data_IF_075245248802
#
_entry.id   IF_075245248802
#
_cell.length_a   1.000
_cell.length_b   1.000
_cell.length_c   1.000
_cell.angle_alpha   90.00
_cell.angle_beta   90.00
_cell.angle_gamma   90.00
#
_symmetry.space_group_name_H-M   'P 1'
#
loop_
_entity.id
_entity.type
_entity.pdbx_description
1 polymer ?
#
# COMPACT_ATOMS: atom_id res chain seq x y z
N UNK A 1 32.57 -15.74 -6.52
CA UNK A 1 32.58 -14.03 -6.95
C UNK A 1 31.03 -14.02 -7.07
N UNK A 2 29.71 -13.99 -6.74
CA UNK A 2 28.77 -14.02 -6.89
C UNK A 2 28.72 -12.70 -7.26
N UNK A 3 28.08 -12.56 -8.25
CA UNK A 3 27.42 -11.01 -9.01
C UNK A 3 26.64 -10.33 -7.91
N UNK A 4 26.75 -8.73 -7.41
CA UNK A 4 26.26 -7.88 -6.63
C UNK A 4 25.27 -7.49 -7.88
N UNK A 5 23.64 -7.26 -7.36
CA UNK A 5 22.69 -6.71 -7.76
C UNK A 5 22.71 -5.57 -7.24
N UNK A 6 23.20 -4.29 -7.74
CA UNK A 6 22.48 -3.03 -7.35
C UNK A 6 21.26 -2.41 -8.35
N UNK A 7 20.36 -2.33 -7.83
CA UNK A 7 19.15 -2.02 -8.13
C UNK A 7 19.17 -0.38 -8.06
N UNK A 8 19.15 0.69 -8.71
CA UNK A 8 19.21 2.27 -8.75
C UNK A 8 17.97 2.37 -7.85
N UNK A 9 17.68 2.67 -6.78
CA UNK A 9 16.67 3.43 -5.71
C UNK A 9 17.91 4.54 -4.90
N UNK A 10 16.96 5.50 -5.44
CA UNK A 10 17.38 6.70 -4.48
C UNK A 10 16.89 6.48 -3.20
N UNK A 11 17.85 6.28 -2.20
CA UNK A 11 17.64 5.66 -1.03
C UNK A 11 18.68 5.16 0.27
N UNK A 12 19.03 5.77 1.31
CA UNK A 12 20.15 5.17 2.15
C UNK A 12 20.62 3.47 1.89
N UNK A 13 21.37 3.60 1.87
CA UNK A 13 21.76 2.10 1.67
C UNK A 13 23.00 1.82 2.69
N UNK A 14 22.78 1.08 3.24
CA UNK A 14 23.96 0.70 4.58
C UNK A 14 24.78 -0.85 4.12
N UNK A 15 25.89 -0.35 4.23
CA UNK A 15 26.87 -1.62 3.40
C UNK A 15 27.57 -1.81 4.47
N UNK A 16 27.33 -3.59 4.62
CA UNK A 16 28.55 -4.32 5.56
C UNK A 16 29.23 -5.08 5.13
N UNK A 17 30.16 -5.05 5.79
CA UNK A 17 31.92 -6.04 5.09
C UNK A 17 31.48 -7.47 5.25
N UNK A 18 31.47 -8.23 4.86
CA UNK A 18 31.89 -9.69 4.96
C UNK A 18 31.99 -10.19 6.49
N UNK A 19 31.51 -10.21 7.58
CA UNK A 19 31.54 -10.78 8.77
C UNK A 19 31.41 -9.95 10.02
N UNK A 20 30.60 -8.74 9.76
CA UNK A 20 29.88 -7.88 10.25
C UNK A 20 28.59 -8.16 10.30
N UNK A 21 28.32 -8.33 11.98
CA UNK A 21 26.57 -8.50 12.01
C UNK A 21 26.20 -7.07 11.80
N UNK A 22 24.86 -7.30 10.98
CA UNK A 22 23.37 -6.35 10.70
C UNK A 22 22.43 -6.85 11.50
N UNK A 23 21.69 -5.41 12.44
CA UNK A 23 20.87 -5.87 13.26
C UNK A 23 19.61 -5.53 11.98
N UNK A 24 19.09 -5.76 11.46
CA UNK A 24 17.72 -5.64 10.70
C UNK A 24 16.36 -4.87 11.77
N UNK A 25 16.71 -3.34 11.62
CA UNK A 25 15.92 -2.96 12.35
C UNK A 25 14.07 -3.31 12.03
N UNK A 26 13.84 -4.28 13.37
CA UNK A 26 12.67 -4.61 12.97
C UNK A 26 11.42 -3.35 13.10
N UNK A 27 11.10 -2.58 12.07
CA UNK A 27 9.70 -1.88 12.31
C UNK A 27 8.49 -2.24 13.21
N UNK A 28 8.94 -2.07 13.94
CA UNK A 28 7.56 -2.06 15.28
C UNK A 28 6.24 -1.62 14.94
N UNK A 29 5.60 -2.89 14.39
CA UNK A 29 4.14 -2.09 13.65
C UNK A 29 3.10 -1.35 14.63
N UNK A 30 2.65 -0.49 14.99
CA UNK A 30 2.01 0.13 15.93
C UNK A 30 1.03 -0.88 16.41
N UNK A 31 0.66 -1.50 17.94
CA UNK A 31 -0.83 -2.02 18.15
C UNK A 31 -1.84 -1.54 18.23
N UNK A 32 -2.55 -2.15 17.40
CA UNK A 32 -4.29 -0.75 16.95
C UNK A 32 -5.02 -1.60 17.99
N UNK A 33 -5.47 -0.61 18.68
CA UNK A 33 -6.91 -1.07 19.43
C UNK A 33 -7.87 -1.79 18.60
N UNK A 34 -8.81 -2.78 18.87
CA UNK A 34 -9.82 -2.76 18.64
C UNK A 34 -11.28 -2.08 18.77
N UNK A 35 -11.58 -1.24 17.22
CA UNK A 35 -12.38 -0.39 17.29
C UNK A 35 -13.66 -0.88 16.61
N UNK A 36 -14.03 -2.45 16.68
CA UNK A 36 -15.46 -3.09 16.13
C UNK A 36 -16.96 -2.03 16.55
N UNK A 37 -16.63 -1.66 17.64
CA UNK A 37 -17.35 -1.52 18.68
C UNK A 37 -17.75 0.02 18.89
N UNK A 38 -16.91 0.80 18.45
CA UNK A 38 -17.25 2.48 18.27
C UNK A 38 -17.57 3.27 17.56
N UNK A 39 -17.36 4.54 17.15
CA UNK A 39 -18.42 5.66 16.22
C UNK A 39 -17.72 5.11 14.65
N UNK A 40 -18.44 5.00 14.45
CA UNK A 40 -18.35 4.99 12.55
C UNK A 40 -17.83 5.87 12.04
N UNK A 41 -16.70 6.06 11.43
CA UNK A 41 -16.26 7.73 10.20
C UNK A 41 -16.33 7.10 9.33
N UNK A 42 -16.96 7.50 7.67
CA UNK A 42 -16.80 6.86 6.39
C UNK A 42 -15.81 7.85 6.04
N UNK A 43 -14.75 7.03 5.28
CA UNK A 43 -13.91 7.49 4.63
C UNK A 43 -14.16 7.50 2.80
N UNK A 44 -14.04 7.92 1.80
CA UNK A 44 -14.35 7.88 0.57
C UNK A 44 -13.17 7.67 -0.24
N UNK A 45 -12.94 7.33 -0.76
CA UNK A 45 -12.14 6.50 -1.34
C UNK A 45 -10.92 5.90 -0.56
N UNK A 46 -10.20 4.60 -1.28
CA UNK A 46 -9.08 3.58 -0.60
C UNK A 46 -7.63 4.07 -1.30
N UNK A 47 -7.27 5.01 -1.87
CA UNK A 47 -6.46 5.80 -2.17
C UNK A 47 -5.41 5.70 -0.73
N UNK A 48 -4.15 6.24 -0.74
CA UNK A 48 -3.28 6.38 0.40
C UNK A 48 -3.80 7.18 0.60
N UNK A 49 -4.11 8.53 0.48
CA UNK A 49 -4.77 8.90 1.84
C UNK A 49 -5.83 9.08 2.69
N UNK A 50 -6.73 7.80 1.77
CA UNK A 50 -8.32 7.33 2.73
C UNK A 50 -7.62 6.39 3.47
N UNK A 51 -6.61 5.80 3.24
CA UNK A 51 -5.89 3.78 4.15
C UNK A 51 -5.61 5.14 5.16
N UNK A 52 -4.09 5.94 5.25
CA UNK A 52 -3.71 6.51 6.21
C UNK A 52 -4.79 7.20 7.41
N UNK A 53 -6.01 8.18 6.58
CA UNK A 53 -6.87 8.39 7.60
C UNK A 53 -7.27 7.30 8.29
N UNK A 54 -7.69 5.97 7.31
CA UNK A 54 -8.15 4.89 8.44
C UNK A 54 -7.49 4.57 9.69
N UNK A 55 -6.28 4.84 9.08
CA UNK A 55 -5.14 3.84 9.99
C UNK A 55 -5.15 4.91 11.42
N UNK A 56 -5.45 6.37 11.28
CA UNK A 56 -5.16 7.49 11.93
C UNK A 56 -6.35 7.70 13.10
N UNK A 57 -7.77 7.25 12.10
CA UNK A 57 -8.82 6.92 13.42
C UNK A 57 -8.99 5.75 13.95
N UNK A 58 -8.11 4.43 14.11
CA UNK A 58 -8.28 3.35 14.69
C UNK A 58 -7.24 4.05 15.97
N UNK A 59 -5.99 4.78 15.76
CA UNK A 59 -5.32 5.22 16.62
C UNK A 59 -6.20 6.61 17.66
N UNK A 60 -6.92 6.81 17.08
CA UNK A 60 -8.06 7.36 17.58
C UNK A 60 -9.31 7.45 18.62
N UNK A 61 -9.53 5.75 18.00
CA UNK A 61 -10.65 4.90 18.45
C UNK A 61 -11.30 4.90 18.26
N UNK A 62 -11.62 5.10 16.54
CA UNK A 62 -12.65 5.65 15.89
C UNK A 62 -12.70 3.89 14.92
N UNK A 63 -13.55 3.66 14.77
CA UNK A 63 -14.25 2.58 13.17
C UNK A 63 -14.11 3.07 12.26
N UNK A 64 -12.85 3.16 11.28
CA UNK A 64 -13.10 3.45 10.11
C UNK A 64 -13.64 2.72 9.14
N UNK A 65 -14.58 3.23 8.26
CA UNK A 65 -15.90 2.42 7.26
C UNK A 65 -15.24 3.17 5.87
N UNK A 66 -14.16 2.60 5.06
CA UNK A 66 -13.87 3.13 3.98
C UNK A 66 -14.61 2.42 2.12
N UNK A 67 -15.16 3.06 2.01
CA UNK A 67 -15.72 2.92 0.14
C UNK A 67 -14.98 3.31 -0.23
N UNK A 68 -14.77 2.52 -1.55
CA UNK A 68 -13.85 2.38 -2.49
C UNK A 68 -14.87 1.82 -3.95
N UNK A 69 -15.15 2.69 -4.41
CA UNK A 69 -15.78 2.55 -5.78
C UNK A 69 -15.10 1.61 -7.03
N UNK A 70 -13.81 2.01 -6.95
CA UNK A 70 -12.55 1.05 -8.20
C UNK A 70 -12.78 -0.70 -7.59
N UNK A 71 -12.26 -0.95 -8.39
CA UNK A 71 -11.52 -2.39 -8.06
C UNK A 71 -10.83 -2.98 -6.85
N UNK A 72 -10.93 -4.09 -6.13
CA UNK A 72 -9.79 -4.76 -5.75
C UNK A 72 -8.17 -4.97 -6.63
N UNK A 73 -7.39 -4.74 -5.79
CA UNK A 73 -6.30 -4.77 -6.80
C UNK A 73 -5.98 -6.11 -7.61
N UNK A 74 -6.40 -7.24 -7.26
CA UNK A 74 -6.38 -8.26 -8.45
C UNK A 74 -7.56 -7.91 -9.58
N UNK A 75 -8.47 -7.16 -9.46
CA UNK A 75 -9.27 -7.07 -10.53
C UNK A 75 -8.62 -5.73 -11.31
N UNK A 76 -8.16 -5.00 -10.73
CA UNK A 76 -7.62 -3.28 -11.53
C UNK A 76 -6.70 -4.12 -11.92
N UNK A 77 -5.23 -4.93 -11.35
CA UNK A 77 -4.40 -5.37 -12.33
C UNK A 77 -4.72 -6.05 -13.72
N UNK A 78 -5.99 -6.24 -13.94
CA UNK A 78 -6.88 -7.16 -15.47
C UNK A 78 -7.08 -5.61 -16.44
N UNK A 79 -7.33 -4.83 -15.61
CA UNK A 79 -8.45 -3.35 -16.19
C UNK A 79 -6.70 -3.22 -16.22
N UNK A 80 -5.93 -2.78 -16.58
CA UNK A 80 -4.88 -1.83 -16.15
C UNK A 80 -3.90 -3.30 -17.64
N UNK A 81 -3.82 -3.73 -17.96
CA UNK A 81 -3.30 -5.00 -18.51
C UNK A 81 -4.23 -4.78 -19.80
N UNK A 82 -5.62 -4.31 -19.68
CA UNK A 82 -6.15 -3.97 -20.99
C UNK A 82 -6.02 -2.37 -21.72
N UNK A 83 -5.89 -1.42 -20.41
CA UNK A 83 -5.18 -0.33 -20.81
C UNK A 83 -3.91 -0.70 -22.03
N UNK A 84 -2.88 -1.24 -21.52
CA UNK A 84 -1.63 -1.36 -22.21
C UNK A 84 -1.56 -2.48 -23.77
N UNK A 85 -2.40 -3.05 -23.32
CA UNK A 85 -2.76 -3.86 -24.58
C UNK A 85 -3.85 -3.75 -25.61
N UNK A 86 -5.16 -3.21 -25.64
CA UNK A 86 -6.39 -3.02 -25.92
C UNK A 86 -6.40 -1.18 -25.96
N UNK A 87 -5.44 -1.02 -25.18
CA UNK A 87 -5.76 0.87 -24.69
C UNK A 87 -7.53 0.70 -24.72
N UNK A 88 -7.99 -0.25 -23.73
CA UNK A 88 -9.26 0.10 -23.36
C UNK A 88 -8.94 0.63 -21.64
N UNK A 89 -9.60 2.03 -20.87
CA UNK A 89 -9.58 2.23 -20.51
C UNK A 89 -11.39 2.25 -19.82
N UNK A 90 -10.80 1.76 -18.27
CA UNK A 90 -12.08 1.72 -17.14
C UNK A 90 -12.42 2.38 -16.30
N UNK A 91 -13.31 3.40 -16.70
CA UNK A 91 -13.59 4.75 -15.50
C UNK A 91 -13.58 4.29 -14.08
N UNK A 92 -13.88 3.49 -13.89
CA UNK A 92 -13.61 3.03 -12.06
C UNK A 92 -12.49 2.15 -11.92
N UNK A 93 -11.96 1.58 -12.34
CA UNK A 93 -10.66 0.74 -12.42
C UNK A 93 -9.66 1.16 -13.40
N UNK A 94 -8.63 1.85 -13.17
CA UNK A 94 -7.35 2.21 -13.71
C UNK A 94 -5.95 2.38 -12.57
N UNK A 95 -5.21 3.14 -13.56
CA UNK A 95 -3.88 3.93 -12.96
C UNK A 95 -4.52 4.59 -11.48
N UNK A 96 -5.39 5.56 -11.50
CA UNK A 96 -5.73 6.38 -10.15
C UNK A 96 -7.04 6.08 -9.62
N UNK A 97 -8.18 5.03 -10.10
CA UNK A 97 -8.82 4.86 -9.54
C UNK A 97 -9.20 3.18 -8.77
N UNK A 98 -9.44 2.64 -7.42
CA UNK A 98 -9.66 1.53 -7.46
C UNK A 98 -8.92 0.96 -5.78
N UNK A 99 -8.74 0.32 -5.25
CA UNK A 99 -8.32 -0.09 -4.08
C UNK A 99 -6.45 -0.06 -4.11
N UNK A 100 -5.88 0.97 -2.92
CA UNK A 100 -4.80 1.60 -2.81
C UNK A 100 -4.67 3.23 -4.21
N UNK A 101 -5.44 3.33 -4.71
CA UNK A 101 -5.42 4.25 -5.92
C UNK A 101 -3.90 4.18 -6.17
N UNK A 102 -3.30 5.32 -7.42
CA UNK A 102 -2.01 5.37 -7.74
C UNK A 102 -0.83 4.64 -6.84
N UNK A 103 -1.07 4.15 -5.40
CA UNK A 103 0.20 3.97 -4.36
C UNK A 103 0.82 2.56 -4.94
N UNK A 104 -0.79 2.24 -5.24
CA UNK A 104 -1.22 0.40 -5.32
C UNK A 104 0.46 0.03 -6.40
N UNK A 105 0.71 0.43 -7.60
CA UNK A 105 1.54 0.10 -8.48
C UNK A 105 3.10 0.19 -8.19
N UNK A 106 3.37 1.71 -7.50
CA UNK A 106 4.53 2.24 -7.50
C UNK A 106 5.40 2.15 -6.34
N UNK A 107 4.60 1.03 -5.50
CA UNK A 107 5.75 0.65 -4.30
C UNK A 107 5.59 -0.97 -3.89
N UNK A 108 6.66 -1.21 -3.82
CA UNK A 108 6.37 -2.80 -3.14
C UNK A 108 6.17 -2.76 -1.81
N UNK A 109 6.23 -1.75 -1.17
CA UNK A 109 5.95 -0.94 -0.17
C UNK A 109 4.58 -1.59 0.66
N UNK A 110 3.77 -1.01 -0.12
CA UNK A 110 2.18 -1.23 0.45
C UNK A 110 1.42 -2.61 0.00
N UNK A 111 2.42 -3.83 -0.08
CA UNK A 111 1.84 -5.31 -0.37
C UNK A 111 1.94 -5.58 0.82
N UNK A 112 2.32 -5.12 1.97
CA UNK A 112 2.97 -5.74 3.41
C UNK A 112 1.41 -4.67 4.12
N UNK A 113 0.26 -3.86 3.74
CA UNK A 113 -0.40 -3.18 4.58
C UNK A 113 -1.94 -3.54 4.01
N UNK A 114 -1.69 -4.03 3.00
CA UNK A 114 -3.35 -4.94 2.95
C UNK A 114 -3.81 -6.02 2.97
N UNK A 115 -3.71 -6.18 4.39
CA UNK A 115 -4.02 -7.90 4.58
C UNK A 115 -5.01 -7.15 5.74
#
# INVERSE_FOLDING_TARGET
DEPFYATNYYGKVNVFFKGEDFVIQKIELPDYQNVSNTQEVIIVGAGPAGLFAALQLIELGLKPIVIERGKDVRGRRRDLKAINVDHIVNEDSNYCFGEGGAGTYYTHVLKNVAM
#
